data_IF_708216618569
#
_entry.id   IF_708216618569
#
_cell.length_a   1.000
_cell.length_b   1.000
_cell.length_c   1.000
_cell.angle_alpha   90.00
_cell.angle_beta   90.00
_cell.angle_gamma   90.00
#
_symmetry.space_group_name_H-M   'P 1'
#
loop_
_entity.id
_entity.type
_entity.pdbx_description
1 polymer ?
#
# COMPACT_ATOMS: atom_id res chain seq x y z
N UNK A 1 -10.31 27.12 -24.58
CA UNK A 1 -9.77 27.03 -23.83
C UNK A 1 -10.86 27.12 -22.48
N UNK A 2 -10.99 26.16 -22.35
CA UNK A 2 -12.14 26.03 -20.73
C UNK A 2 -11.07 25.48 -19.73
N UNK A 3 -10.98 26.34 -18.80
CA UNK A 3 -10.22 25.36 -17.63
C UNK A 3 -11.09 24.91 -16.64
N UNK A 4 -11.19 24.10 -16.71
CA UNK A 4 -12.13 23.08 -15.73
C UNK A 4 -11.58 23.40 -14.87
N UNK A 5 -12.23 23.57 -13.87
CA UNK A 5 -11.41 23.95 -12.17
C UNK A 5 -11.66 22.67 -11.37
N UNK A 6 -10.19 22.33 -11.35
CA UNK A 6 -9.59 20.50 -10.76
C UNK A 6 -10.61 20.76 -9.14
N UNK A 7 -12.12 21.03 -8.73
CA UNK A 7 -12.50 20.78 -7.42
C UNK A 7 -11.17 19.90 -6.43
N UNK A 8 -11.00 19.71 -5.85
CA UNK A 8 -10.42 18.96 -4.61
C UNK A 8 -11.32 18.52 -3.82
N UNK A 9 -11.23 16.99 -3.79
CA UNK A 9 -12.63 16.65 -2.95
C UNK A 9 -11.80 16.47 -1.65
N UNK A 10 -11.72 16.23 -0.67
CA UNK A 10 -10.67 15.75 0.47
C UNK A 10 -12.21 14.63 1.27
N UNK A 11 -12.18 13.78 1.37
CA UNK A 11 -12.96 12.28 2.38
C UNK A 11 -12.04 12.71 3.92
N UNK A 12 -12.73 13.90 4.36
CA UNK A 12 -13.11 13.15 6.21
C UNK A 12 -14.61 13.34 6.14
N UNK A 13 -14.83 11.77 5.91
CA UNK A 13 -16.14 12.01 6.57
C UNK A 13 -15.83 10.96 8.35
N UNK A 14 -16.33 11.86 9.15
CA UNK A 14 -16.39 10.88 10.73
C UNK A 14 -16.06 9.57 10.64
N UNK A 15 -16.94 8.62 9.82
CA UNK A 15 -17.45 7.32 9.60
C UNK A 15 -16.00 6.58 8.73
N UNK A 16 -15.05 7.57 8.76
CA UNK A 16 -13.84 6.64 8.35
C UNK A 16 -12.48 6.79 8.77
N UNK A 17 -12.49 8.04 9.96
CA UNK A 17 -11.93 8.06 10.72
C UNK A 17 -11.16 7.21 11.48
N UNK A 18 -11.55 5.97 12.09
CA UNK A 18 -11.58 4.72 12.15
C UNK A 18 -10.44 3.68 11.30
N UNK A 19 -9.81 4.01 9.89
CA UNK A 19 -9.79 3.68 8.91
C UNK A 19 -8.47 4.48 8.55
N UNK A 20 -8.13 5.56 9.22
CA UNK A 20 -6.66 6.44 9.25
C UNK A 20 -5.86 6.13 10.95
N UNK A 21 -4.44 5.97 10.45
CA UNK A 21 -3.58 5.95 11.28
C UNK A 21 -3.22 7.49 12.08
N UNK A 22 -3.63 8.50 11.18
CA UNK A 22 -3.40 9.66 11.79
C UNK A 22 -4.69 10.73 11.05
N UNK A 23 -5.27 10.79 11.57
CA UNK A 23 -6.39 12.01 11.53
C UNK A 23 -6.01 13.23 10.55
N UNK A 24 -4.74 13.93 10.72
CA UNK A 24 -4.65 15.24 9.99
C UNK A 24 -3.75 14.83 8.89
N UNK A 25 -3.63 13.38 8.41
CA UNK A 25 -3.36 12.99 7.55
C UNK A 25 -4.61 12.73 6.02
N UNK A 26 -4.83 12.81 5.17
CA UNK A 26 -6.01 13.20 4.43
C UNK A 26 -5.77 12.34 3.10
N UNK A 27 -6.83 11.27 2.42
CA UNK A 27 -6.60 10.98 1.47
C UNK A 27 -7.53 11.57 0.49
N UNK A 28 -6.74 11.72 -0.84
CA UNK A 28 -7.65 13.27 -1.73
C UNK A 28 -8.23 11.73 -2.90
N UNK A 29 -9.86 12.48 -2.81
CA UNK A 29 -10.54 11.49 -3.72
C UNK A 29 -10.26 11.43 -5.24
N UNK A 30 -9.57 12.34 -5.44
CA UNK A 30 -9.13 12.65 -7.04
C UNK A 30 -8.24 11.38 -7.44
N UNK A 31 -7.20 11.53 -6.34
CA UNK A 31 -5.76 10.55 -6.65
C UNK A 31 -6.44 8.90 -6.05
N UNK A 32 -7.75 8.82 -4.86
CA UNK A 32 -7.86 7.46 -4.32
C UNK A 32 -7.98 6.41 -4.72
N UNK A 33 -7.03 5.13 -4.44
CA UNK A 33 -7.74 3.91 -4.89
C UNK A 33 -8.69 3.53 -4.69
N UNK A 34 -10.12 2.93 -5.19
CA UNK A 34 -11.21 2.46 -5.10
C UNK A 34 -11.01 0.93 -5.44
N UNK A 35 -11.35 0.57 -4.11
CA UNK A 35 -12.16 -1.28 -3.71
C UNK A 35 -13.21 -1.47 -5.05
N UNK A 36 -13.32 -2.28 -6.05
CA UNK A 36 -14.61 -2.87 -6.55
C UNK A 36 -16.01 -3.11 -5.38
N UNK A 37 -15.96 -3.43 -4.34
CA UNK A 37 -16.71 -3.50 -3.06
C UNK A 37 -17.42 -2.15 -2.98
N UNK A 38 -16.58 -0.70 -3.02
CA UNK A 38 -17.05 0.11 -2.85
C UNK A 38 -16.63 0.84 -1.13
N UNK A 39 -15.75 -0.07 -0.37
CA UNK A 39 -15.28 0.10 0.86
C UNK A 39 -14.01 0.82 0.79
N UNK A 40 -14.05 1.81 1.76
CA UNK A 40 -12.91 3.00 1.69
C UNK A 40 -11.42 2.19 2.03
N UNK A 41 -10.42 2.40 1.53
CA UNK A 41 -8.99 2.39 1.91
C UNK A 41 -8.11 3.54 1.60
N UNK A 42 -7.42 3.98 3.02
CA UNK A 42 -6.65 5.22 2.80
C UNK A 42 -4.96 4.96 2.00
N UNK A 43 -5.67 4.82 0.74
CA UNK A 43 -4.25 4.95 -0.05
C UNK A 43 -4.46 5.50 -1.24
N UNK A 44 -3.84 6.23 -1.55
CA UNK A 44 -3.76 7.06 -3.00
C UNK A 44 -2.49 6.30 -4.44
N UNK A 45 -2.82 6.48 -5.66
CA UNK A 45 -2.33 6.78 -6.73
C UNK A 45 -1.19 8.02 -6.84
N UNK A 46 0.13 7.04 -7.04
CA UNK A 46 0.91 8.81 -7.59
C UNK A 46 1.53 8.11 -8.72
N UNK A 47 1.89 9.22 -9.63
CA UNK A 47 2.36 9.33 -11.34
C UNK A 47 4.15 9.18 -10.57
N UNK A 48 4.88 8.41 -11.09
CA UNK A 48 6.03 8.08 -10.67
C UNK A 48 6.77 8.45 -11.98
N UNK A 49 6.34 8.18 -13.27
CA UNK A 49 6.41 8.56 -14.17
C UNK A 49 5.21 8.45 -15.54
N UNK A 50 5.26 9.31 -16.73
CA UNK A 50 4.11 9.04 -17.58
C UNK A 50 3.50 7.75 -18.02
N UNK A 51 3.83 6.28 -17.85
CA UNK A 51 3.60 5.06 -17.93
C UNK A 51 3.46 4.41 -16.25
N UNK A 52 3.95 4.65 -15.52
CA UNK A 52 4.43 4.00 -13.99
C UNK A 52 3.34 5.06 -13.24
N UNK A 53 2.52 4.39 -11.84
CA UNK A 53 2.13 4.47 -11.33
C UNK A 53 2.29 3.51 -9.99
N UNK A 54 2.60 4.05 -9.12
CA UNK A 54 2.20 3.22 -7.48
C UNK A 54 1.33 3.65 -6.46
N UNK A 55 0.96 3.14 -5.64
CA UNK A 55 0.38 3.51 -4.41
C UNK A 55 0.81 3.69 -3.43
N UNK A 56 0.76 5.14 -2.55
CA UNK A 56 1.21 5.05 -1.00
C UNK A 56 -0.17 5.02 -0.13
N UNK A 57 0.84 4.05 1.07
CA UNK A 57 -0.92 3.91 1.89
C UNK A 57 -0.09 4.25 3.28
N UNK A 58 -0.69 4.06 4.43
CA UNK A 58 -0.43 4.05 5.46
C UNK A 58 -0.13 2.53 6.23
N UNK A 59 0.52 2.45 7.31
CA UNK A 59 0.48 1.00 7.57
C UNK A 59 -1.25 0.88 8.14
N UNK A 60 -1.63 -0.49 7.24
CA UNK A 60 -3.14 -0.86 7.86
C UNK A 60 -3.45 -0.90 9.02
N UNK A 61 -4.32 -0.21 9.57
CA UNK A 61 -5.21 -0.29 11.44
C UNK A 61 -6.15 -1.72 11.08
N UNK A 62 -6.61 -2.15 12.13
CA UNK A 62 -7.22 -3.29 12.73
C UNK A 62 -8.46 -3.32 11.51
N UNK A 63 -8.85 -2.61 11.48
CA UNK A 63 -10.43 -2.46 10.57
C UNK A 63 -9.98 -2.61 9.15
N UNK A 64 -8.99 -2.31 8.66
CA UNK A 64 -8.89 -1.96 7.30
C UNK A 64 -7.77 -2.77 6.61
N UNK A 65 -7.35 -3.79 7.44
CA UNK A 65 -6.24 -4.92 7.34
C UNK A 65 -6.94 -5.70 6.12
N UNK A 66 -8.14 -5.83 5.91
CA UNK A 66 -9.30 -6.53 5.19
C UNK A 66 -8.77 -6.13 3.68
N UNK A 67 -9.21 -4.69 3.43
CA UNK A 67 -9.68 -4.04 2.67
C UNK A 67 -8.02 -3.69 2.28
N UNK A 68 -7.38 -3.94 2.67
CA UNK A 68 -5.88 -3.34 2.69
C UNK A 68 -5.49 -4.67 1.52
N UNK A 69 -5.34 -6.25 2.06
CA UNK A 69 -5.34 -7.08 0.99
C UNK A 69 -6.08 -7.59 0.12
N UNK A 70 -7.42 -6.89 0.10
CA UNK A 70 -7.82 -7.08 -1.06
C UNK A 70 -7.71 -6.26 -2.53
N UNK A 71 -7.31 -4.91 -1.42
CA UNK A 71 -6.58 -3.91 -2.59
C UNK A 71 -5.26 -4.69 -3.43
N UNK A 72 -4.64 -5.52 -2.54
CA UNK A 72 -3.34 -6.15 -3.33
C UNK A 72 -3.65 -6.92 -4.30
N UNK A 73 -4.91 -8.12 -4.13
CA UNK A 73 -5.58 -8.91 -4.98
C UNK A 73 -6.38 -7.80 -6.24
N UNK A 74 -6.87 -7.11 -5.67
CA UNK A 74 -7.83 -6.48 -6.92
C UNK A 74 -6.96 -6.23 -8.08
N UNK A 75 -5.49 -5.05 -7.22
CA UNK A 75 -4.85 -4.19 -7.99
C UNK A 75 -3.66 -4.85 -8.65
N UNK A 76 -3.36 -6.68 -8.53
CA UNK A 76 -2.52 -7.75 -8.46
C UNK A 76 -1.09 -6.85 -8.38
N UNK A 77 -1.01 -6.31 -7.03
CA UNK A 77 0.19 -5.91 -6.83
C UNK A 77 1.51 -6.94 -6.08
N UNK A 78 2.34 -6.70 -6.87
CA UNK A 78 3.63 -7.58 -6.66
C UNK A 78 4.30 -7.36 -5.41
N UNK A 79 4.53 -6.14 -4.90
CA UNK A 79 6.15 -6.20 -3.89
C UNK A 79 5.13 -4.90 -2.84
N UNK A 80 5.35 -4.76 -1.85
CA UNK A 80 4.91 -3.87 -0.65
C UNK A 80 6.73 -3.41 -0.15
N UNK A 81 6.63 -2.08 -0.26
CA UNK A 81 7.87 -1.81 0.40
C UNK A 81 7.68 -1.32 1.13
N UNK A 82 8.05 -1.73 2.84
CA UNK A 82 7.41 -0.90 4.13
C UNK A 82 8.47 -0.25 4.65
N UNK A 83 8.46 0.92 4.77
CA UNK A 83 9.50 1.61 5.64
C UNK A 83 9.11 2.33 6.95
N UNK A 84 9.72 1.47 7.70
CA UNK A 84 9.88 1.78 9.41
C UNK A 84 10.65 0.69 10.00
N UNK A 85 11.22 1.38 10.96
CA UNK A 85 11.75 0.62 11.77
C UNK A 85 11.51 -0.57 12.74
N UNK A 86 12.38 -1.48 12.91
CA UNK A 86 11.34 -2.44 13.54
C UNK A 86 10.73 -2.06 15.22
N UNK A 87 11.31 -0.80 15.64
CA UNK A 87 10.78 -0.16 17.28
C UNK A 87 9.54 0.14 16.48
N UNK A 88 9.36 0.98 15.62
CA UNK A 88 7.95 1.57 14.84
C UNK A 88 6.96 0.34 14.74
N UNK A 89 7.57 -0.70 13.83
CA UNK A 89 6.23 -1.45 13.60
C UNK A 89 5.97 -2.78 15.09
N UNK A 90 6.71 -2.52 16.12
CA UNK A 90 6.44 -3.28 17.17
C UNK A 90 5.41 -2.42 17.80
N UNK A 91 5.51 -1.39 17.44
CA UNK A 91 4.95 0.11 18.47
C UNK A 91 3.78 0.07 18.10
N UNK A 92 3.52 0.08 16.51
CA UNK A 92 2.13 0.32 16.09
C UNK A 92 1.39 -0.55 15.96
N UNK A 93 2.06 -2.22 16.01
CA UNK A 93 1.22 -3.45 16.35
C UNK A 93 0.95 -3.77 14.55
N UNK A 94 2.30 -3.67 13.95
CA UNK A 94 2.10 -4.18 12.27
C UNK A 94 1.88 -5.64 12.12
N UNK A 95 2.33 -6.81 13.59
CA UNK A 95 1.80 -7.91 12.80
C UNK A 95 0.13 -8.69 12.92
N UNK A 96 -0.20 -7.40 13.07
CA UNK A 96 -2.09 -7.69 13.04
C UNK A 96 -2.40 -7.75 11.53
N UNK A 97 -1.34 -6.49 10.39
CA UNK A 97 -1.44 -6.80 9.35
C UNK A 97 -0.25 -7.29 8.35
N UNK A 98 0.31 -7.48 9.00
CA UNK A 98 1.33 -9.01 8.18
C UNK A 98 1.81 -10.30 9.09
N UNK A 99 1.49 -11.23 7.97
CA UNK A 99 1.83 -12.27 8.96
C UNK A 99 3.20 -12.30 9.62
N UNK A 100 3.53 -12.87 11.26
CA UNK A 100 4.44 -13.40 11.51
C UNK A 100 5.06 -14.80 10.24
N UNK A 101 6.26 -14.60 11.16
CA UNK A 101 7.66 -16.17 10.48
C UNK A 101 6.23 -17.26 10.77
N UNK A 102 6.08 -18.04 10.01
CA UNK A 102 5.04 -19.21 9.75
C UNK A 102 3.53 -19.06 10.07
N UNK A 103 3.15 -17.93 10.37
CA UNK A 103 1.83 -17.65 10.58
C UNK A 103 0.74 -17.10 9.47
N UNK A 104 -0.45 -17.39 9.77
CA UNK A 104 -1.35 -17.16 8.69
C UNK A 104 -2.47 -15.95 9.30
N UNK A 105 -2.78 -14.90 8.96
CA UNK A 105 -3.63 -14.32 9.42
C UNK A 105 -4.99 -14.15 8.52
N UNK A 106 -6.00 -14.57 8.82
CA UNK A 106 -7.23 -14.44 8.27
C UNK A 106 -8.26 -13.30 8.94
N UNK A 107 -8.80 -12.68 7.58
CA UNK A 107 -9.37 -11.80 7.49
C UNK A 107 -10.78 -11.86 7.26
N UNK A 108 -11.45 -12.07 7.88
CA UNK A 108 -12.96 -12.77 7.98
C UNK A 108 -14.08 -11.83 7.04
N UNK A 109 -14.07 -10.60 7.31
CA UNK A 109 -14.75 -10.14 6.51
C UNK A 109 -14.63 -9.83 5.10
N UNK A 110 -13.06 -9.83 4.68
CA UNK A 110 -13.12 -10.24 3.13
C UNK A 110 -12.86 -11.56 2.65
N UNK A 111 -13.01 -12.81 3.96
CA UNK A 111 -12.46 -13.95 3.48
C UNK A 111 -10.85 -14.43 2.94
N UNK A 112 -10.10 -13.37 3.04
CA UNK A 112 -8.78 -13.33 2.86
C UNK A 112 -8.04 -14.06 3.62
N UNK A 113 -7.22 -15.13 3.42
CA UNK A 113 -6.35 -15.25 3.83
C UNK A 113 -4.47 -15.38 3.53
N UNK A 114 -3.64 -14.19 4.61
CA UNK A 114 -2.06 -14.28 4.08
C UNK A 114 -1.21 -15.03 5.12
N UNK A 115 -0.03 -15.29 4.32
CA UNK A 115 0.59 -16.65 4.97
C UNK A 115 2.29 -15.86 4.81
N UNK A 116 3.14 -16.26 5.40
CA UNK A 116 4.25 -15.80 5.39
C UNK A 116 5.15 -16.80 5.03
N UNK A 117 6.04 -17.30 3.90
CA UNK A 117 6.91 -18.64 3.43
C UNK A 117 8.09 -18.78 3.47
N UNK A 118 8.30 -17.80 3.48
CA UNK A 118 9.81 -17.42 3.67
C UNK A 118 10.81 -15.40 3.90
N UNK A 119 11.64 -15.61 4.88
CA UNK A 119 11.76 -14.26 5.31
C UNK A 119 13.18 -14.30 5.13
N UNK A 120 13.93 -13.59 4.64
CA UNK A 120 15.01 -13.50 3.75
C UNK A 120 15.75 -12.08 4.30
N UNK A 121 17.19 -11.93 5.19
CA UNK A 121 18.09 -10.78 5.57
C UNK A 121 18.80 -10.71 4.18
N UNK A 122 18.48 -8.80 3.78
CA UNK A 122 19.21 -8.77 2.55
C UNK A 122 20.39 -8.02 3.25
N UNK A 123 20.16 -7.07 3.75
CA UNK A 123 21.46 -6.23 4.75
C UNK A 123 20.86 -6.01 5.82
N UNK A 124 21.71 -5.43 7.18
CA UNK A 124 21.48 -4.64 7.80
C UNK A 124 20.19 -4.07 8.62
N UNK A 125 19.77 -3.63 7.57
CA UNK A 125 18.46 -2.55 7.33
C UNK A 125 17.55 -3.18 7.18
N UNK A 126 17.46 -4.09 5.97
CA UNK A 126 16.59 -4.49 4.95
C UNK A 126 16.14 -5.75 5.05
N UNK A 127 15.11 -6.59 5.33
CA UNK A 127 14.49 -8.00 5.34
C UNK A 127 13.23 -7.83 4.44
N UNK A 128 13.14 -9.14 3.27
CA UNK A 128 12.09 -9.38 2.62
C UNK A 128 11.73 -10.78 2.93
N UNK A 129 10.40 -10.47 3.02
CA UNK A 129 9.39 -11.03 3.08
C UNK A 129 8.53 -11.91 1.85
N UNK A 130 8.17 -13.00 1.60
CA UNK A 130 7.94 -13.73 0.58
C UNK A 130 6.26 -14.45 1.23
N UNK A 131 5.22 -13.68 1.09
CA UNK A 131 3.70 -13.76 1.13
C UNK A 131 3.32 -14.29 0.02
N UNK A 132 2.13 -14.98 0.82
CA UNK A 132 1.20 -15.75 -0.16
C UNK A 132 -0.36 -14.80 0.24
N UNK A 133 -1.05 -14.51 -0.89
CA UNK A 133 -2.50 -14.17 -0.61
C UNK A 133 -3.74 -14.98 -0.97
N UNK A 134 -4.78 -15.50 -0.42
CA UNK A 134 -5.18 -16.09 -0.88
C UNK A 134 -6.68 -15.53 -0.70
N UNK A 135 -7.25 -15.76 -1.79
CA UNK A 135 -8.77 -15.63 -1.77
C UNK A 135 -9.74 -16.55 -1.82
N UNK A 136 -10.91 -17.20 -1.33
CA UNK A 136 -11.60 -18.22 -1.29
C UNK A 136 -11.81 -18.92 -2.72
N UNK A 137 -12.09 -18.46 -4.07
CA UNK A 137 -12.58 -18.56 -5.51
C UNK A 137 -11.30 -18.09 -6.26
N UNK A 138 -10.12 -18.40 -6.19
CA UNK A 138 -9.27 -17.49 -6.92
C UNK A 138 -7.54 -17.93 -6.98
N UNK A 139 -7.27 -19.48 -7.80
CA UNK A 139 -6.02 -19.56 -7.57
C UNK A 139 -5.35 -18.66 -9.08
N UNK A 140 -4.62 -17.69 -8.79
CA UNK A 140 -4.29 -17.28 -10.56
C UNK A 140 -2.96 -17.00 -10.15
N UNK A 141 -2.12 -18.01 -10.45
CA UNK A 141 -0.71 -17.91 -11.30
C UNK A 141 -1.10 -17.11 -12.79
N UNK A 142 -0.35 -16.13 -12.63
CA UNK A 142 -0.59 -15.13 -13.65
C UNK A 142 0.75 -14.57 -14.00
N UNK A 143 0.91 -14.19 -15.05
CA UNK A 143 2.42 -13.45 -15.37
C UNK A 143 2.75 -12.19 -15.24
N UNK A 144 3.09 -10.89 -14.31
CA UNK A 144 2.40 -9.65 -14.17
C UNK A 144 3.41 -8.81 -14.27
N UNK A 145 2.60 -7.58 -14.99
CA UNK A 145 2.96 -6.41 -14.48
C UNK A 145 2.72 -5.12 -13.95
N UNK A 146 3.68 -4.52 -13.23
CA UNK A 146 3.39 -3.28 -12.60
C UNK A 146 2.07 -2.87 -11.89
N UNK A 147 1.81 -2.97 -10.24
CA UNK A 147 2.10 -1.65 -9.59
C UNK A 147 2.71 -2.04 -8.26
N UNK A 148 3.30 -1.20 -7.41
CA UNK A 148 4.54 -1.68 -6.59
C UNK A 148 3.41 -0.93 -5.52
N UNK A 149 3.64 -0.82 -4.03
CA UNK A 149 3.04 -0.12 -2.67
C UNK A 149 4.47 0.03 -2.40
N UNK A 150 4.03 1.36 -2.06
CA UNK A 150 5.19 1.93 -0.79
C UNK A 150 4.23 2.56 0.50
N UNK A 151 4.98 1.72 1.69
CA UNK A 151 3.99 2.16 2.50
C UNK A 151 5.21 2.74 3.58
N UNK A 152 4.61 3.65 4.64
CA UNK A 152 5.07 4.02 5.97
C UNK A 152 3.85 4.34 6.55
N UNK A 153 4.30 4.94 7.88
CA UNK A 153 3.04 4.88 9.15
C UNK A 153 2.16 5.09 8.59
N UNK A 154 2.09 7.09 7.81
CA UNK A 154 0.59 7.37 7.04
C UNK A 154 1.14 7.92 5.39
N UNK A 155 1.94 7.01 4.73
CA UNK A 155 2.39 7.12 3.60
C UNK A 155 2.96 8.20 3.25
N UNK A 156 2.62 9.42 3.57
CA UNK A 156 2.97 10.84 3.26
C UNK A 156 4.32 10.80 3.44
N UNK A 157 5.18 10.89 4.17
CA UNK A 157 5.99 11.04 4.38
C UNK A 157 7.42 10.36 4.01
N UNK A 158 7.87 8.98 4.30
CA UNK A 158 8.99 8.06 4.09
C UNK A 158 9.16 7.74 2.99
N UNK A 159 7.48 7.12 3.00
CA UNK A 159 7.22 6.71 0.89
C UNK A 159 7.03 7.39 0.06
N UNK A 160 6.35 9.08 0.33
CA UNK A 160 6.56 9.87 -0.44
C UNK A 160 8.06 10.13 -0.50
N UNK A 161 8.84 10.50 -0.31
CA UNK A 161 9.91 10.71 -0.04
C UNK A 161 10.69 9.60 -1.10
N UNK A 162 10.37 8.26 -0.84
CA UNK A 162 11.26 7.66 -1.52
C UNK A 162 10.69 7.71 -3.20
N UNK A 163 9.59 7.49 -3.28
CA UNK A 163 8.89 7.83 -4.05
C UNK A 163 8.92 9.08 -5.47
N UNK A 164 9.11 10.23 -4.71
CA UNK A 164 9.87 11.33 -5.23
C UNK A 164 11.28 11.05 -5.55
N UNK A 165 12.19 10.47 -4.86
CA UNK A 165 13.46 9.49 -5.36
C UNK A 165 13.55 8.89 -6.66
N UNK A 166 12.91 7.56 -6.72
CA UNK A 166 12.57 6.90 -7.59
C UNK A 166 12.34 7.84 -8.80
N UNK A 167 11.56 8.65 -9.07
CA UNK A 167 11.38 9.99 -9.86
C UNK A 167 12.59 10.38 -10.66
N UNK A 168 13.38 10.83 -9.44
CA UNK A 168 14.61 11.78 -9.42
C UNK A 168 15.82 11.19 -10.52
N UNK A 169 15.53 9.87 -9.60
CA UNK A 169 16.79 8.71 -10.53
C UNK A 169 16.11 8.45 -11.69
N UNK A 170 15.34 7.85 -11.51
CA UNK A 170 15.04 7.90 -13.25
C UNK A 170 14.98 8.63 -14.06
N UNK A 171 14.33 9.91 -14.01
CA UNK A 171 15.32 11.35 -15.19
C UNK A 171 16.59 11.78 -15.11
N UNK A 172 16.94 11.40 -14.30
CA UNK A 172 18.60 11.18 -14.14
C UNK A 172 19.19 10.41 -15.54
N UNK A 173 18.98 8.85 -14.92
CA UNK A 173 18.88 7.83 -16.12
C UNK A 173 18.62 7.87 -17.49
N UNK A 174 17.42 8.84 -17.67
CA UNK A 174 16.62 9.05 -18.85
C UNK A 174 17.69 10.62 -19.65
N UNK A 175 18.42 11.47 -18.58
CA UNK A 175 18.91 12.23 -19.12
C UNK A 175 20.41 12.37 -19.77
N UNK A 176 20.65 10.77 -19.17
CA UNK A 176 22.29 10.74 -19.86
C UNK A 176 22.37 9.64 -20.82
N UNK A 177 21.75 10.49 -21.79
CA UNK A 177 22.00 10.45 -23.44
C UNK A 177 23.27 10.97 -24.29
#
# INVERSE_FOLDING_TARGET
YRTSAKRISIITTDNHLNNTTLADVVCIDQTRVRLNCGSYIHASWVNISPTKKVILTQLPVRESGGEFWQMILELDVQAILLILTHAEYNMFHGNWAFPAEQDFLHFDRTHIRVGEFKRVVIDRDWTMHVICVRTGDIKSFRKYAYPHVYMSLSGCGRAGTYAAFEVILRIRRDTHF
#
